data_IF_069321380820
#
_entry.id   IF_069321380820
#
_cell.length_a   1.000
_cell.length_b   1.000
_cell.length_c   1.000
_cell.angle_alpha   90.00
_cell.angle_beta   90.00
_cell.angle_gamma   90.00
#
_symmetry.space_group_name_H-M   'P 1'
#
loop_
_entity.id
_entity.type
_entity.pdbx_description
1 polymer ?
#
# COMPACT_ATOMS: atom_id res chain seq x y z
N UNK A 1 26.90 5.58 15.46
CA UNK A 1 26.98 5.80 14.33
C UNK A 1 27.15 5.17 13.05
N UNK A 2 26.82 5.28 12.29
CA UNK A 2 27.04 4.87 10.90
C UNK A 2 26.78 5.39 9.64
N UNK A 3 27.34 5.84 8.61
CA UNK A 3 27.36 6.15 7.24
C UNK A 3 26.86 5.53 6.49
N UNK A 4 25.71 5.93 5.83
CA UNK A 4 24.98 5.08 5.00
C UNK A 4 24.45 6.06 3.63
N UNK A 5 24.70 5.67 2.55
CA UNK A 5 23.54 5.96 1.27
C UNK A 5 22.27 5.85 0.66
N UNK A 6 21.35 7.03 1.03
CA UNK A 6 19.82 6.58 0.67
C UNK A 6 19.72 7.69 -0.69
N UNK A 7 19.69 6.50 -1.49
CA UNK A 7 19.14 7.49 -3.54
C UNK A 7 20.35 7.98 -3.68
N UNK A 8 21.80 7.83 -3.31
CA UNK A 8 22.97 8.52 -3.41
C UNK A 8 23.11 10.02 -2.71
N UNK A 9 22.91 10.01 -1.47
CA UNK A 9 22.75 10.82 -0.68
C UNK A 9 23.19 10.44 0.93
N UNK A 10 24.01 11.10 1.76
CA UNK A 10 25.07 10.17 2.61
C UNK A 10 24.43 10.54 3.84
N UNK A 11 24.11 10.28 4.92
CA UNK A 11 23.66 10.26 6.08
C UNK A 11 24.08 9.79 7.20
N UNK A 12 24.24 10.22 8.63
CA UNK A 12 25.28 8.89 9.39
C UNK A 12 23.75 9.12 10.62
N UNK A 13 23.34 7.71 11.02
CA UNK A 13 22.26 7.37 11.35
C UNK A 13 22.85 6.60 12.79
N UNK A 14 21.90 5.91 13.52
CA UNK A 14 22.46 4.95 15.03
C UNK A 14 22.77 3.48 13.92
N UNK A 15 23.41 2.74 14.40
CA UNK A 15 23.85 1.53 13.91
C UNK A 15 22.92 0.35 13.86
N UNK A 16 21.78 0.48 15.30
CA UNK A 16 21.03 -0.36 15.64
C UNK A 16 19.54 0.02 14.53
N UNK A 17 19.49 0.53 13.99
CA UNK A 17 18.30 0.90 13.09
C UNK A 17 18.32 0.13 12.18
N UNK A 18 16.88 -0.32 11.69
CA UNK A 18 16.81 -0.63 10.48
C UNK A 18 16.96 -0.09 9.28
N UNK A 19 17.36 -0.32 7.88
CA UNK A 19 17.40 0.42 6.66
C UNK A 19 15.98 1.24 6.49
N UNK A 20 14.97 0.48 7.08
CA UNK A 20 13.25 1.61 7.17
C UNK A 20 13.46 2.26 7.91
N UNK A 21 13.99 2.39 9.30
CA UNK A 21 13.91 3.61 10.40
C UNK A 21 14.33 3.94 10.37
N UNK A 22 16.27 4.01 10.31
CA UNK A 22 17.00 4.62 9.56
C UNK A 22 16.77 6.07 8.43
N UNK A 23 16.29 4.98 7.50
CA UNK A 23 15.46 6.44 6.42
C UNK A 23 14.54 7.80 6.85
N UNK A 24 13.73 6.90 7.64
CA UNK A 24 12.63 8.08 8.81
C UNK A 24 13.40 8.85 9.52
N UNK A 25 14.57 8.13 10.37
CA UNK A 25 15.23 8.80 10.89
C UNK A 25 16.11 10.29 9.99
N UNK A 26 16.91 9.37 9.08
CA UNK A 26 17.22 10.85 8.04
C UNK A 26 16.00 11.50 7.41
N UNK A 27 15.12 11.78 8.08
CA UNK A 27 13.73 12.89 7.12
C UNK A 27 12.59 12.32 6.52
N UNK A 28 12.91 10.99 6.12
CA UNK A 28 11.98 10.35 4.68
C UNK A 28 10.92 9.64 5.34
N UNK A 29 9.82 10.80 4.52
CA UNK A 29 8.25 10.19 4.99
C UNK A 29 8.15 8.64 4.07
N UNK A 30 7.94 7.42 4.74
CA UNK A 30 7.54 6.53 3.63
C UNK A 30 5.92 6.17 3.66
N UNK A 31 5.87 6.74 2.02
CA UNK A 31 4.06 7.01 1.77
C UNK A 31 3.89 5.37 0.93
N UNK A 32 5.10 4.87 0.43
CA UNK A 32 4.94 3.58 -0.17
C UNK A 32 6.51 2.48 0.02
N UNK A 33 6.32 1.45 -0.05
CA UNK A 33 7.20 0.37 0.21
C UNK A 33 7.14 0.05 1.76
N UNK A 34 6.42 0.24 2.31
CA UNK A 34 6.25 -0.12 3.75
C UNK A 34 4.53 -0.42 3.99
N UNK A 35 4.47 -1.51 4.46
CA UNK A 35 3.23 -2.36 4.91
C UNK A 35 3.55 -2.76 6.35
N UNK A 36 3.50 -3.81 6.68
CA UNK A 36 3.70 -4.47 8.02
C UNK A 36 4.64 -4.47 8.88
N UNK A 37 6.08 -4.05 8.28
CA UNK A 37 7.24 -3.53 9.05
C UNK A 37 7.48 -4.51 9.54
N UNK A 38 7.06 -5.71 9.42
CA UNK A 38 7.67 -6.78 10.70
C UNK A 38 8.29 -7.86 9.01
N UNK A 39 8.40 -7.91 8.19
CA UNK A 39 8.94 -8.52 7.44
C UNK A 39 8.16 -9.91 6.38
N UNK A 40 6.92 -9.65 6.89
CA UNK A 40 5.79 -10.18 6.34
C UNK A 40 5.60 -10.14 4.98
N UNK A 41 5.06 -9.08 4.52
CA UNK A 41 4.57 -8.48 3.38
C UNK A 41 5.51 -7.94 2.24
N UNK A 42 6.39 -8.39 2.92
CA UNK A 42 7.80 -7.79 1.00
C UNK A 42 7.61 -6.30 0.82
N UNK A 43 6.47 -5.77 1.42
CA UNK A 43 6.39 -4.40 0.46
C UNK A 43 7.45 -3.14 0.54
N UNK A 44 8.33 -3.49 1.69
CA UNK A 44 9.59 -3.26 1.94
C UNK A 44 11.00 -3.23 1.33
N UNK A 45 10.57 -4.37 0.24
CA UNK A 45 12.47 -5.21 -0.10
C UNK A 45 12.79 -3.97 -1.52
N UNK A 46 13.82 -4.34 -1.07
CA UNK A 46 15.43 -3.36 -1.42
C UNK A 46 16.67 -3.68 -1.64
N UNK A 47 17.28 -2.62 -2.37
CA UNK A 47 18.79 -3.44 -2.97
C UNK A 47 20.04 -2.63 -2.16
N UNK A 48 20.86 -3.10 -1.75
CA UNK A 48 21.83 -2.88 -1.38
C UNK A 48 23.15 -3.00 -1.43
N UNK A 49 24.30 -2.76 -1.50
CA UNK A 49 26.09 -3.05 -1.22
C UNK A 49 26.42 -2.31 -0.40
N UNK A 50 27.99 -3.09 -0.18
CA UNK A 50 28.48 -2.37 0.99
C UNK A 50 29.40 -1.56 -0.10
N UNK A 51 30.08 -0.38 0.63
CA UNK A 51 31.43 0.24 0.30
C UNK A 51 32.54 -0.38 -0.44
N UNK A 52 33.17 -0.43 -0.96
CA UNK A 52 34.47 -1.29 -1.99
C UNK A 52 33.75 -3.12 -2.37
N UNK A 53 32.53 -3.37 -2.22
CA UNK A 53 32.25 -4.65 -2.16
C UNK A 53 30.89 -4.65 -3.87
N UNK A 54 31.45 -4.93 -4.71
CA UNK A 54 30.55 -5.14 -5.94
C UNK A 54 29.18 -5.58 -5.95
N UNK A 55 28.83 -6.50 -4.59
CA UNK A 55 27.74 -7.58 -4.59
C UNK A 55 26.38 -6.59 -4.15
N UNK A 56 25.58 -7.23 -5.29
CA UNK A 56 24.24 -6.47 -5.08
C UNK A 56 23.55 -7.24 -4.33
N UNK A 57 23.05 -6.95 -3.06
CA UNK A 57 22.43 -7.78 -1.82
C UNK A 57 20.46 -7.24 -2.06
N UNK A 58 19.53 -8.13 -2.13
CA UNK A 58 18.47 -7.35 -1.79
C UNK A 58 17.99 -8.31 -0.24
N UNK A 59 16.89 -7.55 0.27
CA UNK A 59 16.58 -7.23 1.30
C UNK A 59 15.33 -7.08 1.56
N UNK A 60 14.67 -7.10 3.12
CA UNK A 60 13.55 -5.89 3.32
C UNK A 60 14.09 -5.29 4.30
N UNK A 61 13.91 -3.83 4.28
CA UNK A 61 14.34 -2.63 4.78
C UNK A 61 13.76 -2.77 5.83
N UNK A 62 12.68 -3.57 6.12
CA UNK A 62 12.47 -3.13 7.52
C UNK A 62 12.68 -4.54 8.62
N UNK A 63 13.91 -5.27 7.62
CA UNK A 63 14.50 -6.38 9.06
C UNK A 63 16.28 -5.91 8.76
N UNK A 64 16.17 -5.67 7.90
CA UNK A 64 18.16 -5.56 7.65
C UNK A 64 18.66 -4.21 8.18
N UNK A 65 19.50 -4.58 9.23
CA UNK A 65 20.18 -3.35 9.71
C UNK A 65 21.04 -2.45 9.16
N UNK A 66 21.40 -1.42 9.07
CA UNK A 66 22.06 -0.54 8.75
C UNK A 66 24.16 -1.01 8.81
N UNK A 67 24.85 -0.78 7.53
CA UNK A 67 26.03 -1.25 7.96
C UNK A 67 26.97 -0.10 7.63
N UNK A 68 27.91 0.42 8.23
CA UNK A 68 29.09 1.46 7.65
C UNK A 68 29.41 1.38 5.97
N UNK A 69 29.00 2.03 5.73
CA UNK A 69 29.24 2.40 4.16
C UNK A 69 28.11 1.56 2.99
N UNK A 70 26.85 1.19 3.66
CA UNK A 70 25.99 0.78 3.30
C UNK A 70 25.21 1.81 2.12
N UNK A 71 25.34 1.42 0.65
CA UNK A 71 24.33 2.27 -0.24
C UNK A 71 22.75 1.45 -0.58
N UNK A 72 22.02 2.45 -0.40
CA UNK A 72 21.14 1.56 -0.56
C UNK A 72 19.94 2.43 -1.33
N UNK A 73 19.33 1.52 -2.33
CA UNK A 73 18.45 1.96 -3.70
C UNK A 73 17.62 1.37 -3.29
N UNK A 74 16.26 1.83 -3.58
CA UNK A 74 14.75 1.42 -3.64
C UNK A 74 14.82 0.49 -5.05
N UNK A 75 14.25 -1.11 -5.03
CA UNK A 75 14.03 -1.31 -6.08
C UNK A 75 12.95 -0.52 -6.76
N UNK A 76 13.36 0.03 -8.09
CA UNK A 76 12.26 1.14 -8.72
C UNK A 76 11.23 -0.06 -8.71
N UNK A 77 9.76 0.15 -7.91
CA UNK A 77 8.84 0.04 -7.99
C UNK A 77 7.92 0.54 -9.03
N UNK A 78 8.47 1.51 -9.25
CA UNK A 78 7.84 2.47 -10.44
C UNK A 78 8.05 2.71 -11.73
N UNK A 79 8.16 1.64 -12.17
CA UNK A 79 6.85 2.13 -13.63
C UNK A 79 5.61 2.26 -13.24
N UNK A 80 4.66 2.12 -11.87
CA UNK A 80 3.34 1.80 -11.48
C UNK A 80 2.97 3.39 -12.25
N UNK A 81 2.99 3.84 -13.21
CA UNK A 81 2.21 4.94 -13.73
C UNK A 81 0.59 5.45 -13.03
N UNK A 82 1.10 6.25 -11.90
CA UNK A 82 -0.53 6.26 -11.33
C UNK A 82 -1.05 7.49 -11.91
N UNK A 83 -1.87 7.63 -13.13
CA UNK A 83 -2.72 8.38 -13.45
C UNK A 83 -3.64 8.94 -12.66
N UNK A 84 -3.75 10.30 -12.80
CA UNK A 84 -4.54 11.32 -12.41
C UNK A 84 -6.07 11.34 -12.86
N UNK A 85 -6.89 11.05 -12.20
CA UNK A 85 -9.00 11.35 -13.05
C UNK A 85 -9.48 11.67 -11.21
N UNK A 86 -9.86 11.98 -12.56
CA UNK A 86 -11.59 13.08 -11.01
C UNK A 86 -12.88 11.40 -11.46
N UNK A 87 -13.01 10.99 -9.97
CA UNK A 87 -13.75 9.63 -9.67
C UNK A 87 -15.45 10.06 -9.66
N UNK A 88 -15.65 11.38 -10.09
CA UNK A 88 -16.84 11.52 -10.39
C UNK A 88 -17.02 11.51 -11.80
N UNK A 89 -16.11 12.32 -12.40
CA UNK A 89 -16.02 12.34 -14.21
C UNK A 89 -15.85 10.85 -14.89
N UNK A 90 -15.32 9.62 -13.94
CA UNK A 90 -15.07 8.56 -14.86
C UNK A 90 -15.87 7.90 -13.96
N UNK A 91 -16.67 6.60 -15.14
CA UNK A 91 -17.66 5.56 -14.83
C UNK A 91 -17.17 4.25 -15.26
N UNK A 92 -17.55 3.52 -14.93
CA UNK A 92 -17.43 1.63 -14.42
C UNK A 92 -17.47 1.52 -15.58
N UNK A 93 -16.87 1.91 -16.92
CA UNK A 93 -16.84 1.38 -18.28
C UNK A 93 -15.73 0.59 -19.21
N UNK A 94 -15.66 -0.30 -19.48
CA UNK A 94 -14.70 -0.91 -20.36
C UNK A 94 -13.74 0.05 -21.17
N UNK A 95 -14.16 1.18 -21.37
CA UNK A 95 -13.44 2.46 -21.92
C UNK A 95 -12.51 2.90 -21.03
N UNK A 96 -12.81 3.26 -19.95
CA UNK A 96 -12.01 3.82 -18.69
C UNK A 96 -10.97 2.85 -18.74
N UNK A 97 -10.97 1.69 -18.70
CA UNK A 97 -9.26 0.80 -18.44
C UNK A 97 -8.14 1.25 -19.78
N UNK A 98 -9.42 1.18 -21.33
CA UNK A 98 -8.13 1.79 -22.16
C UNK A 98 -7.89 3.29 -22.42
N UNK A 99 -8.43 4.15 -21.65
CA UNK A 99 -8.03 5.64 -21.51
C UNK A 99 -6.91 5.68 -20.25
N UNK A 100 -7.19 4.98 -18.98
CA UNK A 100 -6.17 5.31 -18.21
C UNK A 100 -4.78 3.78 -18.27
N UNK A 101 -5.56 2.84 -18.91
CA UNK A 101 -4.25 2.03 -18.42
C UNK A 101 -4.07 1.20 -19.80
N UNK A 102 -3.59 1.70 -21.05
CA UNK A 102 -4.02 0.98 -22.30
C UNK A 102 -2.88 -0.31 -21.97
N UNK A 103 -1.99 -0.31 -21.33
CA UNK A 103 -1.07 -1.49 -21.36
C UNK A 103 -1.27 -2.80 -20.75
N UNK A 104 -2.31 -3.02 -20.36
CA UNK A 104 -2.70 -3.98 -19.88
C UNK A 104 -3.45 -5.16 -20.94
N UNK A 105 -4.18 -4.14 -21.97
CA UNK A 105 -4.15 -4.66 -23.67
C UNK A 105 -3.00 -5.29 -23.91
N UNK A 106 -2.18 -5.07 -23.60
CA UNK A 106 -0.18 -5.66 -24.32
C UNK A 106 -0.09 -6.99 -22.87
N UNK A 107 -0.82 -7.50 -22.54
CA UNK A 107 -0.34 -8.75 -21.25
C UNK A 107 0.20 -9.96 -22.63
N UNK A 108 0.67 -10.65 -22.27
CA UNK A 108 1.18 -11.75 -23.35
C UNK A 108 0.87 -12.72 -22.72
N UNK A 109 -0.13 -12.61 -20.92
CA UNK A 109 -0.44 -13.75 -20.12
C UNK A 109 0.51 -14.81 -19.79
N UNK A 110 2.10 -14.39 -19.48
CA UNK A 110 2.99 -15.16 -18.93
C UNK A 110 2.81 -15.14 -17.37
N UNK A 111 1.62 -14.88 -16.97
CA UNK A 111 1.63 -15.25 -15.48
C UNK A 111 2.92 -15.17 -14.15
N UNK A 112 4.01 -13.86 -14.97
CA UNK A 112 4.95 -13.52 -13.77
C UNK A 112 4.01 -12.71 -12.54
N UNK A 113 3.37 -11.89 -13.15
CA UNK A 113 2.95 -10.82 -11.89
C UNK A 113 2.43 -12.19 -10.64
N UNK A 114 1.39 -12.91 -10.73
CA UNK A 114 0.72 -14.19 -9.96
C UNK A 114 2.04 -14.82 -9.21
N UNK A 115 2.81 -14.90 -9.86
CA UNK A 115 4.00 -15.85 -8.99
C UNK A 115 5.00 -14.48 -8.29
N UNK A 116 4.94 -13.51 -8.67
CA UNK A 116 5.53 -12.69 -7.74
C UNK A 116 4.70 -11.83 -7.03
N UNK A 117 3.57 -11.97 -6.82
CA UNK A 117 2.39 -11.35 -5.16
C UNK A 117 2.72 -12.06 -4.33
N UNK A 118 2.95 -11.13 -3.15
CA UNK A 118 3.68 -11.20 -2.22
C UNK A 118 2.44 -11.38 -0.77
N UNK A 119 1.08 -11.35 -1.58
CA UNK A 119 -0.45 -11.81 -0.96
C UNK A 119 -1.09 -13.20 -1.80
N UNK A 120 -0.29 -13.75 -2.46
CA UNK A 120 -0.72 -15.02 -3.48
C UNK A 120 -2.11 -14.51 -4.19
N UNK A 121 -2.50 -13.22 -4.41
CA UNK A 121 -3.31 -12.65 -5.60
C UNK A 121 -3.25 -13.30 -6.64
N UNK A 122 -3.87 -13.67 -7.65
CA UNK A 122 -4.26 -13.83 -8.94
C UNK A 122 -4.31 -13.06 -9.81
N UNK A 123 -3.31 -12.36 -9.60
CA UNK A 123 -2.83 -11.20 -10.57
C UNK A 123 -2.93 -11.11 -12.17
N UNK A 124 -2.97 -12.11 -12.11
CA UNK A 124 -3.11 -12.02 -14.37
C UNK A 124 -4.55 -11.73 -13.95
N UNK A 125 -5.45 -12.57 -13.68
CA UNK A 125 -6.93 -12.88 -13.79
C UNK A 125 -7.25 -11.57 -13.34
N UNK A 126 -7.34 -11.10 -12.48
CA UNK A 126 -7.54 -9.49 -12.21
C UNK A 126 -7.20 -8.73 -13.45
N UNK A 127 -6.13 -8.79 -13.89
CA UNK A 127 -6.11 -7.90 -14.98
C UNK A 127 -7.11 -8.30 -16.46
N UNK A 128 -7.11 -9.33 -16.25
CA UNK A 128 -8.04 -10.36 -17.25
C UNK A 128 -9.37 -9.73 -17.15
N UNK A 129 -9.82 -9.29 -15.74
CA UNK A 129 -11.07 -8.86 -15.82
C UNK A 129 -11.21 -7.23 -16.10
N UNK A 130 -10.36 -6.81 -15.45
CA UNK A 130 -9.88 -5.41 -15.81
C UNK A 130 -10.29 -5.03 -17.23
N UNK A 131 -9.33 -5.78 -18.43
CA UNK A 131 -9.43 -6.04 -19.64
C UNK A 131 -11.27 -6.37 -20.12
N UNK A 132 -11.89 -6.72 -19.70
CA UNK A 132 -12.91 -7.04 -19.77
C UNK A 132 -14.41 -5.77 -19.57
N UNK A 133 -13.83 -5.12 -18.24
CA UNK A 133 -14.64 -4.29 -18.05
C UNK A 133 -15.50 -4.75 -16.41
N UNK A 134 -14.90 -6.07 -16.39
CA UNK A 134 -15.74 -6.91 -15.23
C UNK A 134 -15.23 -6.13 -13.90
N UNK A 135 -15.73 -4.82 -12.88
CA UNK A 135 -15.41 -4.31 -11.95
C UNK A 135 -14.97 -5.22 -11.06
N UNK A 136 -16.19 -5.44 -10.76
CA UNK A 136 -16.65 -6.12 -9.83
C UNK A 136 -15.65 -7.39 -9.17
N UNK A 137 -15.72 -8.15 -10.02
CA UNK A 137 -14.76 -9.31 -10.14
C UNK A 137 -13.28 -8.76 -10.09
N UNK A 138 -13.03 -7.73 -10.70
CA UNK A 138 -11.45 -7.21 -10.43
C UNK A 138 -11.41 -6.25 -9.50
N UNK A 139 -12.00 -5.95 -8.57
CA UNK A 139 -12.43 -5.03 -7.22
C UNK A 139 -11.93 -6.16 -6.21
N UNK A 140 -12.87 -7.48 -6.73
CA UNK A 140 -12.34 -8.61 -5.37
C UNK A 140 -11.37 -8.86 -5.53
N UNK A 141 -10.95 -9.72 -6.55
CA UNK A 141 -9.63 -10.36 -6.59
C UNK A 141 -8.73 -9.97 -6.44
N UNK A 142 -8.58 -8.36 -6.63
CA UNK A 142 -6.79 -7.52 -6.17
C UNK A 142 -7.79 -7.00 -4.69
N UNK A 143 -8.66 -6.81 -3.74
CA UNK A 143 -8.82 -6.38 -2.69
C UNK A 143 -7.54 -6.47 -1.27
N UNK A 144 -6.92 -7.81 -1.37
CA UNK A 144 -5.90 -8.02 -0.37
C UNK A 144 -4.65 -7.17 -0.85
N UNK A 145 -4.70 -6.82 -2.09
CA UNK A 145 -3.56 -5.73 -2.97
C UNK A 145 -2.62 -4.76 -1.32
N UNK A 146 -1.88 -4.74 -1.45
CA UNK A 146 -0.85 -3.94 -0.42
C UNK A 146 -0.03 -2.99 -1.50
N UNK A 147 0.00 -3.07 -2.67
CA UNK A 147 0.32 -1.75 -3.42
C UNK A 147 2.03 -2.49 -3.39
N UNK A 148 2.64 -3.25 -3.24
CA UNK A 148 3.77 -3.52 -3.25
C UNK A 148 4.87 -3.54 -4.39
N UNK A 149 3.69 -3.74 -5.76
CA UNK A 149 4.43 -3.22 -6.84
C UNK A 149 5.39 -4.48 -7.58
N UNK A 150 5.83 -5.60 -6.76
CA UNK A 150 6.45 -6.72 -7.50
C UNK A 150 5.74 -7.42 -8.56
N UNK A 151 4.53 -7.20 -9.05
CA UNK A 151 4.61 -7.34 -10.34
C UNK A 151 4.44 -6.70 -11.30
N UNK A 152 4.31 -5.74 -10.75
CA UNK A 152 4.70 -4.51 -12.20
C UNK A 152 6.07 -4.53 -12.38
N UNK A 153 7.18 -4.76 -11.93
CA UNK A 153 8.43 -4.68 -11.91
C UNK A 153 9.04 -6.41 -12.75
N UNK A 154 7.83 -7.15 -12.02
CA UNK A 154 8.01 -8.28 -13.46
C UNK A 154 7.27 -8.72 -14.86
N UNK A 155 6.21 -7.47 -15.03
CA UNK A 155 5.49 -7.37 -15.93
C UNK A 155 6.56 -7.19 -17.35
N UNK A 156 6.60 -7.47 -18.10
CA UNK A 156 7.38 -7.43 -19.36
C UNK A 156 6.78 -6.51 -20.35
N UNK A 157 5.35 -6.17 -20.04
CA UNK A 157 4.49 -5.15 -20.67
C UNK A 157 4.08 -4.09 -20.32
N UNK A 158 4.80 -4.20 -18.64
CA UNK A 158 5.08 -2.90 -17.89
C UNK A 158 3.74 -2.22 -17.09
N UNK A 159 3.01 -3.34 -17.04
CA UNK A 159 1.54 -2.97 -17.01
C UNK A 159 1.69 -2.21 -14.99
N UNK A 160 1.27 -1.55 -14.65
CA UNK A 160 0.24 -0.98 -13.39
C UNK A 160 -0.58 -1.64 -12.68
N UNK A 161 -0.06 -2.94 -12.46
CA UNK A 161 -1.13 -3.91 -11.92
C UNK A 161 -1.61 -3.52 -10.28
N UNK A 162 -1.10 -2.69 -9.46
CA UNK A 162 -1.66 -2.43 -8.56
C UNK A 162 -2.64 -1.06 -8.50
N UNK A 163 -2.36 -0.37 -9.63
CA UNK A 163 -3.05 0.89 -9.73
C UNK A 163 -4.29 0.64 -10.49
N UNK A 164 -4.35 -0.46 -11.28
CA UNK A 164 -5.72 -0.76 -12.32
C UNK A 164 -6.14 -1.51 -11.17
N UNK A 165 -5.92 -2.15 -10.15
CA UNK A 165 -6.93 -2.77 -9.18
C UNK A 165 -7.45 -1.82 -7.88
N UNK A 166 -6.50 -0.78 -7.80
CA UNK A 166 -7.11 0.82 -7.22
C UNK A 166 -8.17 1.20 -7.96
N UNK A 167 -7.88 1.37 -9.22
CA UNK A 167 -9.11 1.70 -10.17
C UNK A 167 -10.47 1.30 -10.28
N UNK A 168 -10.27 -0.39 -9.92
CA UNK A 168 -11.57 -1.17 -9.98
C UNK A 168 -12.42 -1.00 -8.67
N UNK A 169 -11.41 -1.29 -7.48
CA UNK A 169 -12.36 -0.68 -6.63
C UNK A 169 -12.96 0.41 -5.95
N UNK A 170 -12.25 1.05 -6.37
CA UNK A 170 -12.48 2.64 -6.45
C UNK A 170 -14.15 2.93 -7.15
N UNK A 171 -14.10 2.58 -8.23
CA UNK A 171 -15.41 2.61 -9.30
C UNK A 171 -16.42 1.47 -8.92
N UNK A 172 -16.18 0.66 -8.41
CA UNK A 172 -16.82 -0.69 -7.82
C UNK A 172 -17.13 0.24 -6.89
N UNK A 173 -16.91 0.61 -5.73
CA UNK A 173 -17.31 0.79 -4.18
C UNK A 173 -18.48 2.35 -4.54
N UNK A 174 -17.84 3.07 -5.65
CA UNK A 174 -18.48 4.16 -5.79
C UNK A 174 -20.01 3.58 -6.49
N UNK A 175 -19.91 3.04 -7.49
CA UNK A 175 -20.99 3.37 -8.53
C UNK A 175 -22.06 1.85 -8.69
N UNK A 176 -21.01 0.90 -8.06
CA UNK A 176 -21.82 -0.42 -8.50
C UNK A 176 -22.15 -1.43 -6.95
N UNK A 177 -21.14 -1.18 -5.95
CA UNK A 177 -21.62 -1.67 -4.40
C UNK A 177 -22.54 -1.13 -3.93
N UNK A 178 -23.23 -1.69 -3.60
CA UNK A 178 -24.74 -1.05 -2.39
C UNK A 178 -24.03 -0.41 -0.99
N UNK A 179 -24.78 0.86 -0.84
CA UNK A 179 -24.30 1.54 -0.05
C UNK A 179 -24.94 0.74 1.50
N UNK A 180 -23.85 1.17 2.30
CA UNK A 180 -23.86 0.00 3.54
C UNK A 180 -25.26 0.88 4.63
N UNK A 181 -26.09 0.60 4.81
CA UNK A 181 -27.14 1.63 5.77
C UNK A 181 -26.58 1.79 6.76
N UNK A 182 -25.94 1.05 7.55
CA UNK A 182 -25.19 1.07 8.66
C UNK A 182 -24.65 2.18 9.02
N UNK A 183 -23.50 1.90 8.11
CA UNK A 183 -22.76 3.68 7.72
C UNK A 183 -23.37 4.87 7.81
N UNK A 184 -23.93 4.94 6.69
CA UNK A 184 -25.06 5.73 6.50
C UNK A 184 -25.71 6.47 7.69
N UNK A 185 -26.34 5.40 8.40
CA UNK A 185 -26.80 5.60 9.59
C UNK A 185 -25.82 6.71 10.55
N UNK A 186 -25.14 5.76 10.83
CA UNK A 186 -23.46 6.32 11.75
C UNK A 186 -23.32 7.43 11.38
N UNK A 187 -23.15 7.80 10.21
CA UNK A 187 -22.67 9.16 9.80
C UNK A 187 -24.00 10.21 10.08
N UNK A 188 -25.12 9.78 10.22
CA UNK A 188 -26.03 10.86 10.14
C UNK A 188 -26.14 10.92 11.62
N UNK A 189 -26.41 9.91 12.59
CA UNK A 189 -26.24 10.08 13.71
C UNK A 189 -24.54 11.06 14.52
N UNK A 190 -23.75 11.15 13.71
CA UNK A 190 -22.55 11.94 14.03
C UNK A 190 -22.63 13.04 13.80
N UNK A 191 -23.41 13.62 12.37
CA UNK A 191 -23.87 14.96 12.11
C UNK A 191 -25.04 15.50 12.61
N UNK A 192 -25.73 14.69 13.34
CA UNK A 192 -26.82 15.25 14.78
C UNK A 192 -26.04 15.31 15.84
N UNK A 193 -25.01 15.09 16.05
CA UNK A 193 -24.54 15.18 17.58
C UNK A 193 -24.41 14.37 18.39
N UNK A 194 -25.06 12.93 17.78
CA UNK A 194 -25.82 12.45 18.99
C UNK A 194 -24.61 11.44 19.83
N UNK A 195 -23.31 12.02 19.79
CA UNK A 195 -22.16 11.34 20.42
C UNK A 195 -21.58 12.87 21.00
N UNK A 196 -21.78 13.63 20.79
CA UNK A 196 -20.91 14.71 21.51
C UNK A 196 -21.05 15.25 22.74
N UNK A 197 -22.46 15.16 23.37
CA UNK A 197 -22.24 15.28 25.28
C UNK A 197 -21.78 13.42 25.80
N UNK A 198 -21.69 12.87 25.16
CA UNK A 198 -20.62 11.57 25.43
C UNK A 198 -18.98 11.46 25.51
N UNK A 199 -19.07 12.52 24.47
CA UNK A 199 -16.89 12.40 23.93
C UNK A 199 -17.02 13.68 25.23
N UNK A 200 -17.84 14.81 24.98
CA UNK A 200 -17.46 16.21 26.27
C UNK A 200 -16.97 15.41 27.53
N UNK A 201 -18.46 14.45 28.16
CA UNK A 201 -18.21 13.73 29.73
C UNK A 201 -16.55 12.89 29.55
N UNK A 202 -15.87 12.43 28.69
CA UNK A 202 -15.02 11.42 28.40
C UNK A 202 -13.88 12.39 28.41
N UNK A 203 -13.54 13.78 27.76
CA UNK A 203 -12.64 14.43 27.85
C UNK A 203 -12.57 15.48 29.18
N UNK A 204 -13.63 15.18 29.67
CA UNK A 204 -13.61 15.85 31.22
C UNK A 204 -13.01 14.79 32.30
N UNK A 205 -12.80 13.79 32.09
CA UNK A 205 -12.83 12.75 33.15
C UNK A 205 -10.90 12.53 33.03
N UNK A 206 -10.35 12.70 34.42
CA UNK A 206 -9.33 12.18 34.80
C UNK A 206 -8.87 10.94 34.30
N UNK A 207 -7.52 10.44 33.72
CA UNK A 207 -6.76 9.94 33.12
C UNK A 207 -7.15 8.46 33.69
N UNK A 208 -7.26 8.46 34.88
CA UNK A 208 -7.15 6.90 35.98
C UNK A 208 -8.67 6.47 36.15
N UNK A 209 -9.73 7.26 35.85
CA UNK A 209 -11.07 6.79 35.01
C UNK A 209 -11.08 6.58 33.91
N UNK A 210 -10.96 7.31 32.74
CA UNK A 210 -10.47 6.64 31.33
C UNK A 210 -10.34 5.47 31.14
N UNK A 211 -8.50 5.12 32.01
CA UNK A 211 -8.22 3.98 32.12
C UNK A 211 -9.13 2.85 32.62
N UNK A 212 -9.74 3.21 33.70
CA UNK A 212 -11.16 1.92 34.73
C UNK A 212 -11.84 1.57 33.54
N UNK A 213 -12.52 2.56 32.51
CA UNK A 213 -13.24 2.37 31.87
C UNK A 213 -13.11 1.44 30.34
N UNK A 214 -12.10 1.94 29.94
CA UNK A 214 -11.34 1.02 29.12
C UNK A 214 -10.79 0.01 29.87
N UNK A 215 -10.40 -0.27 30.49
CA UNK A 215 -10.19 -1.88 31.30
C UNK A 215 -11.71 -2.56 31.28
N UNK A 216 -12.47 -1.90 31.68
CA UNK A 216 -13.97 -2.38 32.04
C UNK A 216 -14.65 -2.70 30.85
N UNK A 217 -14.56 -1.91 29.74
CA UNK A 217 -15.02 -2.32 28.31
C UNK A 217 -15.81 -3.99 27.85
N UNK A 218 -16.67 -3.99 27.24
CA UNK A 218 -17.48 -5.05 26.89
C UNK A 218 -15.97 -5.33 25.78
N UNK A 219 -16.04 -6.65 25.75
CA UNK A 219 -14.72 -6.77 24.55
C UNK A 219 -15.66 -7.71 23.86
N UNK A 220 -16.04 -7.76 22.13
CA UNK A 220 -16.32 -8.50 21.57
C UNK A 220 -15.75 -9.64 21.22
N UNK A 221 -16.06 -10.78 21.08
CA UNK A 221 -15.68 -12.31 21.53
C UNK A 221 -15.41 -12.65 20.15
#
# INVERSE_FOLDING_TARGET
MVNVYFFGKKYSVPADLTIMTAMEYAGYTLKRGCGCRHGFCGACATIYRIKGKNELKTCLACQTQVEEGMYVASIPFFPTDKRTYDINEVKPEQRIMMDLYPEIYSCIGCNACTKACTQDLNVMQYIAYAQRGEFEKCAEESFDCIGCGCCSVRCPAEISHPMVGVLARRLTGKYIAPESKHLTERVEEIHHGDYDQLIEQIMEKPIEEMQELYNNREIEK
#
